data_IF_934197304253
#
_entry.id   IF_934197304253
#
_cell.length_a   1.000
_cell.length_b   1.000
_cell.length_c   1.000
_cell.angle_alpha   90.00
_cell.angle_beta   90.00
_cell.angle_gamma   90.00
#
_symmetry.space_group_name_H-M   'P 1'
#
loop_
_entity.id
_entity.type
_entity.pdbx_description
1 polymer ?
#
# COMPACT_ATOMS: atom_id res chain seq x y z
N UNK A 1 13.24 -7.01 10.97
CA UNK A 1 14.24 -5.31 10.42
C UNK A 1 15.61 -5.14 10.13
N UNK A 2 15.52 -4.61 9.09
CA UNK A 2 17.16 -4.30 8.33
C UNK A 2 17.34 -3.10 8.92
N UNK A 3 18.64 -2.42 9.56
CA UNK A 3 18.71 -1.22 9.50
C UNK A 3 18.93 -0.16 8.59
N UNK A 4 19.58 -0.59 7.36
CA UNK A 4 19.87 0.08 6.35
C UNK A 4 18.96 0.66 5.55
N UNK A 5 17.64 0.13 5.32
CA UNK A 5 16.74 -0.07 4.34
C UNK A 5 14.96 0.62 4.82
N UNK A 6 14.81 0.17 6.32
CA UNK A 6 13.71 0.24 7.05
C UNK A 6 12.85 -0.69 6.87
N UNK A 7 13.34 -1.51 6.07
CA UNK A 7 11.98 -2.72 5.36
C UNK A 7 12.25 -3.64 6.38
N UNK A 8 10.87 -4.59 6.56
CA UNK A 8 11.00 -5.90 7.15
C UNK A 8 10.43 -6.46 6.02
N UNK A 9 11.41 -7.92 5.75
CA UNK A 9 11.37 -8.94 4.68
C UNK A 9 10.44 -10.10 5.20
N UNK A 10 9.90 -10.84 4.33
CA UNK A 10 8.85 -11.27 4.35
C UNK A 10 8.50 -13.01 4.86
N UNK A 11 7.66 -13.44 5.96
CA UNK A 11 7.63 -14.79 6.61
C UNK A 11 6.23 -14.77 6.64
N UNK A 12 5.19 -14.87 5.47
CA UNK A 12 4.01 -15.10 5.77
C UNK A 12 3.07 -14.79 7.35
N UNK A 13 1.97 -13.97 7.00
CA UNK A 13 1.39 -13.56 8.11
C UNK A 13 1.11 -11.78 8.26
N UNK A 14 -0.46 -11.25 7.97
CA UNK A 14 -0.36 -9.81 7.31
C UNK A 14 0.66 -8.62 8.27
N UNK A 15 1.39 -8.36 7.57
CA UNK A 15 2.71 -7.47 7.82
C UNK A 15 2.66 -5.90 7.73
N UNK A 16 3.09 -5.05 8.42
CA UNK A 16 3.03 -3.69 8.51
C UNK A 16 4.40 -3.34 7.43
N UNK A 17 4.35 -3.07 6.16
CA UNK A 17 5.46 -3.00 5.22
C UNK A 17 6.97 -2.10 4.96
N UNK A 18 6.75 -1.04 6.20
CA UNK A 18 7.40 -0.12 6.50
C UNK A 18 6.70 0.95 7.94
N UNK A 19 7.83 1.00 8.63
CA UNK A 19 7.62 1.92 9.72
C UNK A 19 8.45 3.12 9.56
N UNK A 20 8.75 4.32 8.66
CA UNK A 20 8.62 5.08 8.56
C UNK A 20 8.46 5.96 10.08
N UNK A 21 8.69 6.67 10.76
CA UNK A 21 8.36 7.33 11.63
C UNK A 21 7.11 7.81 11.80
N UNK A 22 6.29 8.68 10.66
CA UNK A 22 5.15 9.01 10.14
C UNK A 22 4.07 8.10 9.19
N UNK A 23 4.93 7.33 8.56
CA UNK A 23 3.71 6.48 7.77
C UNK A 23 3.85 5.53 7.61
N UNK A 24 2.68 4.68 7.94
CA UNK A 24 2.88 2.77 7.70
C UNK A 24 2.08 2.66 6.38
N UNK A 25 2.43 1.82 5.74
CA UNK A 25 1.75 0.73 4.67
C UNK A 25 1.22 -0.66 5.67
N UNK A 26 0.32 -0.92 5.19
CA UNK A 26 0.15 -2.31 5.98
C UNK A 26 -0.58 -3.18 4.46
N UNK A 27 -0.31 -4.74 4.03
CA UNK A 27 -0.78 -5.25 3.72
C UNK A 27 -1.36 -6.58 3.84
N UNK A 28 -2.42 -7.16 2.92
CA UNK A 28 -3.23 -8.47 3.48
C UNK A 28 -3.59 -9.33 2.25
N UNK A 29 -3.40 -10.65 1.99
CA UNK A 29 -3.70 -11.47 0.55
C UNK A 29 -5.01 -11.82 1.10
N UNK A 30 -6.20 -11.38 0.23
CA UNK A 30 -7.52 -11.57 -0.34
C UNK A 30 -7.60 -12.97 -0.64
N UNK A 31 -8.74 -13.85 -1.03
CA UNK A 31 -9.01 -15.25 -1.45
C UNK A 31 -9.00 -14.83 -2.92
N UNK A 32 -9.16 -13.96 -3.68
CA UNK A 32 -9.83 -13.65 -5.19
C UNK A 32 -8.02 -13.23 -5.63
N UNK A 33 -7.00 -13.62 -4.76
CA UNK A 33 -5.36 -13.15 -4.97
C UNK A 33 -5.04 -11.37 -5.54
N UNK A 34 -6.72 -10.72 -4.89
CA UNK A 34 -5.99 -9.55 -4.74
C UNK A 34 -5.20 -8.61 -3.34
N UNK A 35 -4.73 -7.84 -3.09
CA UNK A 35 -4.37 -7.13 -1.54
C UNK A 35 -5.12 -6.27 -0.63
N UNK A 36 -5.62 -6.79 0.14
CA UNK A 36 -6.14 -5.20 1.01
C UNK A 36 -4.58 -4.44 1.33
N UNK A 37 -4.84 -3.22 0.80
CA UNK A 37 -3.48 -2.28 1.49
C UNK A 37 -4.13 -1.17 2.14
N UNK A 38 -3.52 -0.36 3.22
CA UNK A 38 -3.60 0.61 4.21
C UNK A 38 -2.53 1.37 3.93
N UNK A 39 -2.69 2.69 3.65
CA UNK A 39 -2.18 3.95 3.65
C UNK A 39 -2.36 4.73 4.83
N UNK A 40 -1.54 4.39 5.63
CA UNK A 40 -1.78 5.48 6.93
C UNK A 40 -0.54 6.39 7.05
N UNK A 41 -0.76 7.62 7.12
CA UNK A 41 -0.29 8.81 7.93
C UNK A 41 -0.61 9.26 9.38
N UNK A 42 0.47 8.39 9.74
CA UNK A 42 0.83 9.13 11.05
C UNK A 42 1.41 10.54 11.96
N UNK A 43 1.76 11.34 10.54
CA UNK A 43 1.88 12.76 11.14
C UNK A 43 1.18 13.58 11.91
N UNK A 44 1.33 14.34 12.42
CA UNK A 44 0.51 15.17 13.54
C UNK A 44 0.26 16.06 12.53
N UNK A 45 0.94 16.96 11.73
CA UNK A 45 1.01 18.04 11.03
C UNK A 45 0.48 18.30 9.72
N UNK A 46 1.17 17.62 8.90
CA UNK A 46 1.52 17.51 7.22
C UNK A 46 0.60 16.26 6.57
N UNK A 47 0.32 16.71 5.59
CA UNK A 47 0.03 15.84 4.49
C UNK A 47 0.91 15.20 3.96
N UNK A 48 0.45 13.68 3.49
CA UNK A 48 1.83 12.63 2.99
C UNK A 48 1.46 11.88 2.09
N UNK A 49 2.47 12.00 1.11
CA UNK A 49 2.17 11.08 -0.11
C UNK A 49 2.56 9.53 -0.20
N UNK A 50 2.57 9.19 -0.46
CA UNK A 50 2.21 7.60 -0.13
C UNK A 50 1.95 6.57 -1.10
N UNK A 51 3.75 5.62 -1.53
CA UNK A 51 3.36 5.04 -2.59
C UNK A 51 3.61 3.50 -2.47
N UNK A 52 3.07 2.71 -3.03
CA UNK A 52 3.10 1.26 -2.82
C UNK A 52 3.52 0.37 -3.65
N UNK A 53 4.59 -0.22 -4.16
CA UNK A 53 4.81 -0.64 -5.06
C UNK A 53 4.25 -1.92 -5.21
N UNK A 54 4.18 -2.49 -6.07
CA UNK A 54 4.31 -3.87 -6.70
C UNK A 54 4.92 -4.83 -6.30
N UNK A 55 6.47 -4.75 -6.03
CA UNK A 55 7.55 -5.84 -5.23
C UNK A 55 7.01 -5.86 -4.02
N UNK A 56 6.30 -4.50 -3.08
CA UNK A 56 6.05 -4.59 -1.79
C UNK A 56 5.32 -5.63 -1.30
N UNK A 57 4.39 -6.15 -2.26
CA UNK A 57 3.08 -6.70 -1.95
C UNK A 57 3.27 -8.47 -2.97
N UNK A 58 4.51 -8.35 -3.36
CA UNK A 58 5.55 -9.67 -3.66
C UNK A 58 5.20 -10.12 -5.19
N UNK A 59 4.44 -9.02 -6.08
CA UNK A 59 4.70 -9.01 -7.59
C UNK A 59 5.39 -8.65 -8.32
N UNK A 60 5.92 -8.89 -9.54
CA UNK A 60 6.59 -8.58 -10.38
C UNK A 60 6.47 -6.61 -10.82
N UNK A 61 7.66 -6.20 -11.08
CA UNK A 61 7.73 -4.90 -11.56
C UNK A 61 6.66 -4.43 -12.83
N UNK A 62 6.74 -5.39 -13.62
CA UNK A 62 5.91 -5.51 -14.89
C UNK A 62 4.71 -5.74 -15.15
N UNK A 63 4.31 -5.49 -13.62
CA UNK A 63 2.74 -6.14 -13.62
C UNK A 63 1.64 -5.02 -13.88
N UNK A 64 0.45 -4.56 -14.33
CA UNK A 64 -0.59 -4.02 -14.03
C UNK A 64 -1.20 -4.63 -13.09
N UNK A 65 -2.35 -3.41 -12.53
CA UNK A 65 -3.38 -3.41 -11.23
C UNK A 65 -4.34 -2.89 -11.49
N UNK A 66 -5.56 -2.75 -11.10
CA UNK A 66 -6.41 -2.06 -10.67
C UNK A 66 -6.68 -1.44 -9.48
N UNK A 67 -6.53 -0.61 -9.08
CA UNK A 67 -6.78 0.23 -7.71
C UNK A 67 -8.04 0.62 -7.46
N UNK A 68 -9.21 -0.16 -6.57
CA UNK A 68 -10.03 0.24 -6.10
C UNK A 68 -9.96 1.16 -4.33
N UNK A 69 -10.59 2.45 -4.04
CA UNK A 69 -10.96 2.86 -2.60
C UNK A 69 -12.06 2.08 -2.12
N UNK A 70 -12.09 1.19 -0.79
CA UNK A 70 -12.84 0.72 -0.48
C UNK A 70 -13.48 1.57 0.31
N UNK A 71 -13.71 2.68 1.02
CA UNK A 71 -13.93 3.57 2.07
C UNK A 71 -14.73 4.47 0.90
N UNK A 72 -14.46 4.98 -0.51
CA UNK A 72 -14.76 5.89 -1.35
C UNK A 72 -15.83 5.26 -2.03
N UNK A 73 -15.73 3.87 -1.88
CA UNK A 73 -16.23 2.76 -2.99
C UNK A 73 -15.85 3.42 -4.27
N UNK A 74 -15.08 4.00 -4.62
CA UNK A 74 -14.65 4.44 -5.92
C UNK A 74 -13.50 3.81 -6.52
N UNK A 75 -13.62 3.39 -7.69
CA UNK A 75 -12.38 2.46 -8.99
C UNK A 75 -11.47 3.74 -9.36
N UNK A 76 -10.21 4.12 -8.50
CA UNK A 76 -9.13 4.64 -8.76
C UNK A 76 -8.89 4.56 -10.71
N UNK A 77 -8.66 3.23 -11.17
CA UNK A 77 -8.37 2.64 -12.21
C UNK A 77 -6.97 1.65 -12.26
N UNK A 78 -6.63 1.50 -13.41
CA UNK A 78 -5.15 0.82 -13.92
C UNK A 78 -3.73 1.49 -13.15
N UNK A 79 -2.92 0.66 -12.52
CA UNK A 79 -1.65 1.44 -12.45
C UNK A 79 -0.31 0.30 -13.17
N UNK A 80 0.49 0.54 -13.10
CA UNK A 80 1.60 0.19 -13.97
C UNK A 80 3.18 -0.03 -12.47
N UNK A 81 3.05 -1.17 -12.32
CA UNK A 81 4.33 -1.29 -11.44
C UNK A 81 4.15 -0.62 -9.88
N UNK A 82 3.29 0.50 -10.02
CA UNK A 82 3.13 1.32 -8.81
C UNK A 82 1.86 1.78 -8.32
N UNK A 83 1.40 2.44 -6.98
CA UNK A 83 0.00 3.65 -6.98
C UNK A 83 0.48 4.35 -6.31
N UNK A 84 0.81 5.66 -6.28
CA UNK A 84 0.68 6.82 -5.56
C UNK A 84 -0.81 7.31 -4.69
N UNK A 85 -0.51 7.47 -4.10
CA UNK A 85 -1.72 8.55 -3.12
C UNK A 85 -1.24 9.62 -3.00
N UNK A 86 -1.54 10.61 -3.35
CA UNK A 86 -1.16 12.13 -3.36
C UNK A 86 -1.29 12.51 -2.16
N UNK A 87 -2.61 12.53 -1.40
CA UNK A 87 -3.25 13.29 -0.62
C UNK A 87 -3.59 12.24 0.86
N UNK A 88 -2.80 12.43 1.84
CA UNK A 88 -3.24 11.25 2.98
C UNK A 88 -3.14 12.47 4.09
N UNK A 89 -4.48 12.95 4.61
CA UNK A 89 -4.08 14.36 5.34
C UNK A 89 -3.63 13.60 7.21
N UNK A 90 -3.24 14.59 7.48
CA UNK A 90 -2.64 14.16 9.22
C UNK A 90 -3.75 13.21 9.67
N UNK A 91 -3.19 12.41 10.01
CA UNK A 91 -3.81 11.27 11.46
C UNK A 91 -4.82 10.12 10.33
N UNK A 92 -4.97 10.77 9.14
CA UNK A 92 -5.70 10.09 7.93
C UNK A 92 -5.42 8.62 7.63
N UNK A 93 -6.61 7.90 6.55
CA UNK A 93 -6.23 6.47 6.36
C UNK A 93 -6.59 6.35 5.18
N UNK A 94 -6.44 5.72 4.01
CA UNK A 94 -7.10 5.25 2.60
C UNK A 94 -6.95 3.08 2.96
N UNK A 95 -7.66 2.89 2.79
CA UNK A 95 -8.09 1.80 2.12
C UNK A 95 -8.31 1.15 0.92
N UNK A 96 -7.68 0.45 0.88
CA UNK A 96 -6.93 -0.08 -1.18
C UNK A 96 -7.67 -1.30 -1.10
N UNK A 97 -7.76 -2.13 -2.19
CA UNK A 97 -8.08 -3.14 -3.03
C UNK A 97 -6.99 -2.67 -4.36
N UNK A 98 -6.23 -3.68 -3.90
CA UNK A 98 -5.02 -3.65 -5.51
C UNK A 98 -5.29 -5.24 -6.12
N UNK A 99 -5.59 -5.22 -7.17
CA UNK A 99 -5.96 -6.54 -8.33
C UNK A 99 -5.23 -6.76 -9.23
N UNK A 100 -4.10 -7.84 -8.95
CA UNK A 100 -3.49 -7.59 -10.37
C UNK A 100 -4.12 -8.58 -11.69
N UNK A 101 -3.47 -7.70 -12.85
CA UNK A 101 -4.39 -8.62 -13.78
C UNK A 101 -2.97 -9.43 -14.63
N UNK A 102 -4.07 -10.57 -15.14
CA UNK A 102 -3.30 -11.87 -15.34
C UNK A 102 -3.55 -11.99 -17.23
#
# INVERSE_FOLDING_TARGET
WNQTDGLLKNTDNGQCLTVEQNIEIWAGPLSDGSQAVLLLNRNSTTTEVITVKWTDLGWPTNQWAHVRDLWARQDLGMFFSSYTSPNIERHAVQMLKITPIH
#
